data_IF_461759202692
#
_entry.id   IF_461759202692
#
_cell.length_a   1.000
_cell.length_b   1.000
_cell.length_c   1.000
_cell.angle_alpha   90.00
_cell.angle_beta   90.00
_cell.angle_gamma   90.00
#
_symmetry.space_group_name_H-M   'P 1'
#
loop_
_entity.id
_entity.type
_entity.pdbx_description
1 polymer ?
#
# COMPACT_ATOMS: atom_id res chain seq x y z
N UNK A 1 8.58 -15.38 30.94
CA UNK A 1 8.89 -16.33 29.92
C UNK A 1 9.95 -16.32 29.11
N UNK A 2 10.69 -17.41 28.83
CA UNK A 2 12.22 -17.00 27.97
C UNK A 2 11.90 -18.05 26.94
N UNK A 3 12.30 -17.76 25.76
CA UNK A 3 11.81 -18.85 24.45
C UNK A 3 13.37 -18.87 23.78
N UNK A 4 13.90 -20.29 23.40
CA UNK A 4 15.19 -20.15 22.47
C UNK A 4 14.87 -19.66 21.33
N UNK A 5 15.54 -18.63 20.85
CA UNK A 5 15.28 -17.92 19.25
C UNK A 5 17.26 -18.71 18.97
N UNK A 6 17.35 -19.02 17.87
CA UNK A 6 18.84 -18.90 17.10
C UNK A 6 20.16 -19.57 18.40
N UNK A 7 19.30 -20.83 19.45
CA UNK A 7 20.13 -21.17 20.71
C UNK A 7 20.56 -19.94 21.45
N UNK A 8 19.59 -18.59 21.33
CA UNK A 8 19.99 -17.65 22.58
C UNK A 8 18.66 -17.47 23.19
N UNK A 9 18.50 -17.66 24.95
CA UNK A 9 17.21 -17.72 25.65
C UNK A 9 17.09 -16.07 25.47
N UNK A 10 16.15 -15.80 24.92
CA UNK A 10 15.00 -14.33 24.52
C UNK A 10 14.30 -14.51 25.46
N UNK A 11 14.08 -13.45 26.30
CA UNK A 11 13.04 -13.11 27.11
C UNK A 11 11.35 -12.51 26.30
N UNK A 12 10.50 -12.80 27.12
CA UNK A 12 9.06 -12.77 26.05
C UNK A 12 8.99 -11.18 25.95
N UNK A 13 9.51 -10.76 26.68
CA UNK A 13 9.20 -8.79 26.96
C UNK A 13 10.28 -8.28 25.65
N UNK A 14 11.26 -8.76 25.31
CA UNK A 14 12.62 -8.54 24.52
C UNK A 14 11.75 -9.15 23.18
N UNK A 15 10.79 -10.27 23.05
CA UNK A 15 10.66 -10.71 21.79
C UNK A 15 9.40 -9.85 21.53
N UNK A 16 8.77 -9.51 22.26
CA UNK A 16 7.36 -8.72 21.81
C UNK A 16 7.78 -7.29 21.20
N UNK A 17 8.88 -6.44 21.74
CA UNK A 17 8.75 -5.24 21.60
C UNK A 17 9.99 -5.25 20.40
N UNK A 18 10.84 -6.50 20.24
CA UNK A 18 11.51 -6.70 18.59
C UNK A 18 10.41 -7.14 18.02
N UNK A 19 9.49 -7.60 17.76
CA UNK A 19 8.49 -7.65 17.11
C UNK A 19 7.67 -6.67 16.43
N UNK A 20 7.09 -5.65 17.63
CA UNK A 20 6.82 -4.28 16.78
C UNK A 20 7.58 -3.89 16.90
N UNK A 21 8.61 -3.33 16.84
CA UNK A 21 9.35 -2.29 16.13
C UNK A 21 9.49 -3.21 14.69
N UNK A 22 10.17 -4.37 14.51
CA UNK A 22 10.26 -5.23 13.02
C UNK A 22 8.51 -4.43 11.88
N UNK A 23 7.87 -4.55 12.57
CA UNK A 23 6.40 -4.97 11.56
C UNK A 23 6.13 -3.40 12.00
N UNK A 24 6.00 -2.18 12.84
CA UNK A 24 6.76 -0.88 12.31
C UNK A 24 7.49 -0.46 11.20
N UNK A 25 8.52 -0.91 11.25
CA UNK A 25 9.83 -0.77 10.22
C UNK A 25 9.34 -0.64 9.28
N UNK A 26 9.00 -2.23 8.78
CA UNK A 26 8.58 -2.67 7.62
C UNK A 26 7.38 -1.81 7.17
N UNK A 27 6.50 -1.17 7.93
CA UNK A 27 5.42 -0.47 7.48
C UNK A 27 6.06 1.38 6.85
N UNK A 28 6.62 1.46 7.68
CA UNK A 28 7.24 2.56 7.56
C UNK A 28 8.10 2.77 5.97
N UNK A 29 9.17 1.72 6.13
CA UNK A 29 9.47 1.40 4.94
C UNK A 29 9.21 1.22 3.65
N UNK A 30 7.67 0.30 4.12
CA UNK A 30 6.79 -0.13 2.86
C UNK A 30 6.21 1.33 1.88
N UNK A 31 5.58 2.28 3.04
CA UNK A 31 5.13 3.29 2.65
C UNK A 31 5.77 4.54 2.58
N UNK A 32 6.97 4.23 2.86
CA UNK A 32 8.57 5.69 2.69
C UNK A 32 9.22 5.47 1.14
N UNK A 33 9.13 4.02 1.17
CA UNK A 33 9.64 3.87 -0.73
C UNK A 33 8.60 4.43 -2.04
N UNK A 34 7.85 5.36 -1.36
CA UNK A 34 7.05 6.13 -3.21
C UNK A 34 8.23 6.67 -3.42
N UNK A 35 8.85 6.71 -4.39
CA UNK A 35 10.19 7.42 -5.40
C UNK A 35 9.14 9.16 -5.52
N UNK A 36 9.66 9.93 -5.08
CA UNK A 36 9.26 11.53 -5.82
C UNK A 36 9.51 11.64 -6.94
N UNK A 37 10.40 10.44 -7.63
CA UNK A 37 10.65 10.54 -8.87
C UNK A 37 11.19 9.28 -9.54
N UNK A 38 9.54 8.14 -9.97
CA UNK A 38 9.80 7.25 -10.25
C UNK A 38 8.53 7.75 -11.53
N UNK A 39 9.38 8.76 -12.69
CA UNK A 39 8.59 8.75 -13.88
C UNK A 39 8.67 7.71 -14.82
N UNK A 40 7.25 6.85 -13.85
CA UNK A 40 6.71 5.67 -14.66
C UNK A 40 5.22 6.11 -15.55
N UNK A 41 5.33 6.96 -16.22
CA UNK A 41 4.14 7.30 -16.67
C UNK A 41 3.37 8.07 -15.30
N UNK A 42 2.66 9.48 -15.54
CA UNK A 42 1.11 9.40 -14.27
C UNK A 42 0.24 8.06 -14.91
N UNK A 43 -0.16 7.69 -13.70
CA UNK A 43 -1.31 6.32 -13.96
C UNK A 43 -2.01 7.31 -15.34
N UNK A 44 -2.36 6.34 -16.34
CA UNK A 44 -3.34 6.34 -17.77
C UNK A 44 -4.49 7.21 -17.46
N UNK A 45 -5.17 8.13 -17.54
CA UNK A 45 -6.42 8.88 -16.72
C UNK A 45 -7.69 8.20 -16.93
N UNK A 46 -8.23 7.56 -16.30
CA UNK A 46 -9.45 6.82 -16.45
C UNK A 46 -9.89 7.02 -17.67
N UNK A 47 -10.30 8.05 -18.40
CA UNK A 47 -10.37 8.40 -19.95
C UNK A 47 -10.02 7.67 -21.27
N UNK A 48 -8.54 7.44 -20.69
CA UNK A 48 -7.52 6.44 -21.81
C UNK A 48 -7.24 5.36 -21.25
N UNK A 49 -7.41 5.02 -19.94
CA UNK A 49 -7.11 3.53 -19.29
C UNK A 49 -8.28 2.42 -20.12
N UNK A 50 -7.77 1.47 -21.19
CA UNK A 50 -8.45 0.58 -21.64
C UNK A 50 -8.79 -0.89 -20.68
N UNK A 51 -8.49 -1.04 -19.44
CA UNK A 51 -7.76 -1.93 -18.29
C UNK A 51 -8.46 -2.18 -17.94
N UNK A 52 -9.53 -1.12 -17.58
CA UNK A 52 -10.62 -1.15 -16.27
C UNK A 52 -12.02 -2.37 -17.25
N UNK A 53 -11.92 -3.15 -16.62
CA UNK A 53 -12.91 -3.88 -16.89
C UNK A 53 -13.53 -4.53 -15.62
N UNK A 54 -14.83 -4.97 -15.51
CA UNK A 54 -16.03 -5.24 -14.29
C UNK A 54 -16.49 -6.76 -14.99
N UNK A 55 -17.06 -7.19 -13.87
CA UNK A 55 -18.24 -8.30 -14.62
C UNK A 55 -18.98 -8.07 -14.83
N UNK A 56 -19.79 -6.91 -14.66
CA UNK A 56 -21.12 -6.60 -15.50
C UNK A 56 -21.21 -5.04 -15.54
N UNK A 57 -21.08 -4.53 -16.57
CA UNK A 57 -21.42 -3.21 -17.39
C UNK A 57 -22.00 -1.94 -16.42
N UNK A 58 -22.58 -2.44 -15.25
CA UNK A 58 -22.65 -1.62 -14.35
C UNK A 58 -21.39 -1.27 -13.09
N UNK A 59 -20.66 -1.74 -12.95
CA UNK A 59 -19.50 -1.81 -12.34
C UNK A 59 -18.64 -1.58 -13.32
N UNK A 60 -18.61 -2.02 -14.09
CA UNK A 60 -17.43 -0.96 -15.32
C UNK A 60 -17.67 0.40 -14.98
N UNK A 61 -18.97 1.21 -15.00
CA UNK A 61 -19.11 2.36 -15.15
C UNK A 61 -18.86 3.05 -13.59
N UNK A 62 -19.28 2.48 -12.70
CA UNK A 62 -19.19 2.66 -11.16
C UNK A 62 -17.61 3.05 -10.87
N UNK A 63 -16.62 1.80 -11.36
CA UNK A 63 -15.29 1.97 -11.43
C UNK A 63 -15.00 3.20 -12.01
N UNK A 64 -15.30 3.13 -13.74
CA UNK A 64 -15.06 4.27 -14.00
C UNK A 64 -15.17 5.97 -13.40
N UNK A 65 -15.94 5.87 -12.76
CA UNK A 65 -16.85 7.07 -12.31
C UNK A 65 -16.01 7.45 -10.76
N UNK A 66 -15.58 6.29 -10.12
CA UNK A 66 -15.13 6.31 -8.78
C UNK A 66 -13.73 6.79 -9.20
N UNK A 67 -13.29 5.86 -10.06
CA UNK A 67 -11.64 6.75 -10.00
C UNK A 67 -11.41 8.06 -11.14
N UNK A 68 -12.51 8.45 -11.75
CA UNK A 68 -12.49 9.83 -12.32
C UNK A 68 -12.46 10.64 -11.24
N UNK A 69 -13.22 10.43 -10.28
CA UNK A 69 -13.91 11.57 -8.64
C UNK A 69 -12.52 11.56 -7.80
N UNK A 70 -11.47 10.63 -7.77
CA UNK A 70 -10.40 10.59 -7.46
C UNK A 70 -9.06 11.55 -7.61
N UNK A 71 -9.25 11.17 -9.30
CA UNK A 71 -8.06 11.91 -10.30
C UNK A 71 -8.91 13.35 -10.32
N UNK A 72 -10.14 14.01 -10.14
CA UNK A 72 -10.44 14.94 -9.64
C UNK A 72 -9.89 15.56 -8.31
N UNK A 73 -10.52 14.95 -7.28
CA UNK A 73 -9.96 15.44 -6.21
C UNK A 73 -8.43 15.75 -5.78
N UNK A 74 -7.59 14.64 -6.78
CA UNK A 74 -6.23 15.35 -6.08
C UNK A 74 -5.68 16.41 -6.80
N UNK A 75 -6.35 16.78 -7.49
CA UNK A 75 -5.79 18.26 -8.60
C UNK A 75 -6.68 19.62 -7.83
N UNK A 76 -6.95 19.42 -6.36
CA UNK A 76 -7.98 20.82 -5.89
C UNK A 76 -6.98 20.86 -4.63
N UNK A 77 -6.03 20.16 -3.97
CA UNK A 77 -5.19 20.33 -2.68
C UNK A 77 -3.36 21.25 -3.18
#
# INVERSE_FOLDING_TARGET
MSYNIAGRAIKNEYLVLGTIAATVGIAVSSLGGGDKSSSGSAPVPVKEDKTITGETPEEEDFIRQFVAEAEGSDKKH
#
